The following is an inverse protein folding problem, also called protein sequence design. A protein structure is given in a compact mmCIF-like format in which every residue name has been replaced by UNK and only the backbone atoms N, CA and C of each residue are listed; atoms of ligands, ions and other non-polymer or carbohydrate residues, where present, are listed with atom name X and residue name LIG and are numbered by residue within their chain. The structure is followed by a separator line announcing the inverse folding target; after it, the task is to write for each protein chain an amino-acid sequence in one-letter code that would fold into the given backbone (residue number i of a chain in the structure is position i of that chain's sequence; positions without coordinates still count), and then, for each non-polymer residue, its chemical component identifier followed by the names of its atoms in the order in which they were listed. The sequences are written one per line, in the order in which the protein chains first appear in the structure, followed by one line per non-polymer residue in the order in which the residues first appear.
data_IF_502570539226
#
_entry.id   IF_502570539226
#
_cell.length_a   1.000
_cell.length_b   1.000
_cell.length_c   1.000
_cell.angle_alpha   90.00
_cell.angle_beta   90.00
_cell.angle_gamma   90.00
#
_symmetry.space_group_name_H-M   'P 1'
#
loop_
_entity.id
_entity.type
_entity.pdbx_description
1 polymer ?
#
# COMPACT_ATOMS: atom_id res chain seq x y z
N UNK A 1 -16.40 -25.20 -10.32
CA UNK A 1 -16.54 -24.85 -10.26
C UNK A 1 -15.19 -24.26 -11.06
N UNK A 2 -14.92 -24.01 -11.08
CA UNK A 2 -14.23 -24.08 -11.93
C UNK A 2 -13.65 -22.58 -12.41
N UNK A 3 -14.50 -21.72 -11.72
CA UNK A 3 -14.11 -20.03 -13.01
C UNK A 3 -12.85 -20.30 -12.00
N UNK A 4 -11.42 -20.15 -12.40
CA UNK A 4 -10.17 -19.19 -11.63
C UNK A 4 -10.56 -18.17 -11.87
N UNK A 5 -11.13 -17.37 -11.00
CA UNK A 5 -10.32 -15.75 -10.69
C UNK A 5 -9.25 -15.54 -10.84
N UNK A 6 -9.09 -14.95 -11.69
CA UNK A 6 -7.51 -14.32 -12.31
C UNK A 6 -7.28 -13.17 -11.49
N UNK A 7 -8.45 -12.31 -10.90
CA UNK A 7 -8.23 -11.24 -9.71
C UNK A 7 -7.38 -11.03 -8.60
N UNK A 8 -6.13 -10.82 -8.68
CA UNK A 8 -5.80 -10.46 -7.36
C UNK A 8 -6.78 -10.24 -6.43
N UNK A 9 -6.43 -10.72 -5.23
CA UNK A 9 -7.00 -10.35 -3.54
C UNK A 9 -7.54 -9.01 -3.73
N UNK A 10 -6.20 -8.47 -3.53
CA UNK A 10 -5.98 -6.83 -3.28
C UNK A 10 -5.78 -6.06 -4.52
N UNK A 11 -6.74 -5.00 -4.48
CA UNK A 11 -6.77 -4.13 -5.27
C UNK A 11 -6.47 -2.67 -4.68
N UNK A 12 -5.62 -1.70 -5.76
CA UNK A 12 -5.20 -0.67 -4.85
C UNK A 12 -4.92 0.57 -5.93
N UNK A 13 -5.88 1.47 -5.75
CA UNK A 13 -6.54 2.17 -6.91
C UNK A 13 -5.87 3.86 -6.22
N UNK A 14 -4.97 4.23 -7.17
CA UNK A 14 -4.49 5.95 -6.30
C UNK A 14 -5.05 6.72 -7.38
N UNK A 15 -5.05 6.25 -8.40
CA UNK A 15 -5.43 7.68 -10.00
C UNK A 15 -6.81 7.70 -10.20
N UNK A 16 -7.29 9.26 -9.55
CA UNK A 16 -8.39 9.63 -9.36
C UNK A 16 -8.63 9.70 -7.96
N UNK A 17 -9.58 8.77 -8.08
CA UNK A 17 -10.48 8.20 -5.73
C UNK A 17 -9.34 7.11 -5.50
N UNK A 18 -8.79 7.73 -4.53
CA UNK A 18 -8.00 6.54 -4.06
C UNK A 18 -8.89 5.83 -3.31
N UNK A 19 -8.94 4.66 -3.72
CA UNK A 19 -9.90 2.88 -3.47
C UNK A 19 -8.98 1.64 -2.96
N UNK A 20 -9.33 1.16 -1.87
CA UNK A 20 -8.39 -0.09 -1.78
C UNK A 20 -9.68 -1.45 -1.45
N UNK A 21 -9.41 -2.63 -2.07
CA UNK A 21 -10.22 -3.50 -2.34
C UNK A 21 -9.65 -4.86 -2.00
N UNK A 22 -10.18 -5.44 -1.14
CA UNK A 22 -9.82 -6.66 -1.00
C UNK A 22 -10.80 -7.68 -1.23
N UNK A 23 -10.84 -8.26 -2.15
CA UNK A 23 -11.89 -9.35 -2.17
C UNK A 23 -13.22 -8.94 -3.07
N UNK A 24 -12.78 -8.01 -3.60
CA UNK A 24 -14.16 -7.01 -3.87
C UNK A 24 -14.90 -6.09 -2.82
N UNK A 25 -14.64 -6.05 -1.81
CA UNK A 25 -15.07 -5.17 -0.65
C UNK A 25 -14.11 -4.17 -0.81
N UNK A 26 -14.20 -2.68 -0.77
CA UNK A 26 -13.75 -1.52 -0.25
C UNK A 26 -13.67 -1.72 0.81
N UNK A 27 -12.10 -1.37 1.65
CA UNK A 27 -12.02 -1.28 2.64
C UNK A 27 -11.23 -0.37 3.10
N UNK A 28 -11.33 0.85 2.25
CA UNK A 28 -10.85 2.37 2.63
C UNK A 28 -11.72 3.18 2.76
N UNK A 29 -12.98 2.92 3.05
CA UNK A 29 -14.21 3.90 2.94
C UNK A 29 -14.48 3.87 4.19
N UNK A 30 -13.88 2.94 5.15
CA UNK A 30 -14.44 3.26 6.38
C UNK A 30 -14.01 3.88 7.25
N UNK A 31 -15.03 4.90 7.31
CA UNK A 31 -15.13 6.04 8.27
C UNK A 31 -13.78 6.63 8.98
N UNK A 32 -13.89 8.08 8.75
CA UNK A 32 -12.86 8.88 9.17
C UNK A 32 -11.98 8.56 10.21
N UNK A 33 -12.07 7.85 11.09
CA UNK A 33 -11.09 7.68 12.31
C UNK A 33 -10.19 6.73 11.72
N UNK A 34 -9.67 6.38 10.79
CA UNK A 34 -8.69 6.06 10.17
C UNK A 34 -8.05 6.05 9.20
N UNK A 35 -8.22 7.66 9.13
CA UNK A 35 -7.30 8.47 8.21
C UNK A 35 -5.83 8.29 8.14
N UNK A 36 -5.18 8.56 9.05
CA UNK A 36 -4.26 7.99 9.36
C UNK A 36 -3.42 7.12 8.71
N UNK A 37 -4.46 5.88 9.37
CA UNK A 37 -3.79 4.59 8.68
C UNK A 37 -3.54 4.76 7.27
N UNK A 38 -4.90 5.18 6.42
CA UNK A 38 -4.43 5.37 5.21
C UNK A 38 -3.48 6.40 4.59
N UNK A 39 -3.51 7.50 5.03
CA UNK A 39 -2.62 8.14 4.83
C UNK A 39 -1.28 7.71 4.56
N UNK A 40 -0.63 6.66 5.94
CA UNK A 40 0.38 6.38 5.44
C UNK A 40 0.36 5.05 4.81
N UNK A 41 -0.59 4.51 4.40
CA UNK A 41 -0.70 3.33 3.35
C UNK A 41 -0.87 4.00 1.76
N UNK A 42 -1.24 5.36 1.87
CA UNK A 42 -0.74 6.26 0.26
C UNK A 42 0.50 6.46 0.07
N UNK A 43 1.11 6.46 1.42
CA UNK A 43 2.65 6.95 1.43
C UNK A 43 3.30 5.84 0.92
N UNK A 44 3.28 4.57 1.64
CA UNK A 44 3.83 3.54 1.13
C UNK A 44 3.92 3.05 -0.27
N UNK A 45 2.35 3.23 -1.16
CA UNK A 45 2.01 3.15 -1.86
C UNK A 45 3.35 4.06 -3.19
N UNK A 46 3.05 5.62 -2.74
CA UNK A 46 4.00 6.83 -3.46
C UNK A 46 5.70 6.07 -3.70
N UNK A 47 5.67 5.72 -2.71
CA UNK A 47 7.12 5.15 -1.97
C UNK A 47 7.61 3.67 -2.74
N UNK A 48 6.80 3.38 -3.58
CA UNK A 48 6.52 1.53 -3.67
C UNK A 48 7.99 1.30 -4.00
N UNK A 49 8.46 1.58 -5.13
CA UNK A 49 9.87 1.30 -5.35
C UNK A 49 11.10 1.35 -4.25
N UNK A 50 11.26 2.39 -3.90
CA UNK A 50 12.02 2.38 -2.69
C UNK A 50 11.76 1.93 -1.20
N UNK A 51 10.92 2.06 -0.89
CA UNK A 51 10.50 1.54 0.78
C UNK A 51 10.32 2.78 1.46
N UNK A 52 9.74 2.00 2.49
CA UNK A 52 9.53 3.89 3.20
C UNK A 52 10.28 3.97 5.05
N UNK A 53 11.32 4.73 5.32
CA UNK A 53 11.67 4.75 6.52
C UNK A 53 10.33 5.25 7.50
N UNK A 54 10.56 4.44 8.66
CA UNK A 54 9.31 5.07 9.73
C UNK A 54 9.37 6.52 10.33
N UNK A 55 10.85 7.09 10.21
CA UNK A 55 11.44 8.30 10.81
C UNK A 55 11.32 9.29 9.63
N UNK A 56 10.71 9.00 8.53
CA UNK A 56 10.91 9.69 7.67
C UNK A 56 9.32 10.03 6.90
N UNK A 57 8.87 9.24 7.22
CA UNK A 57 7.38 9.08 7.03
C UNK A 57 6.41 10.24 7.86
N UNK A 58 7.03 10.04 9.30
CA UNK A 58 6.26 11.01 10.41
C UNK A 58 6.80 12.48 9.71
N UNK A 59 7.84 12.63 9.88
CA UNK A 59 8.00 13.36 9.48
C UNK A 59 7.61 14.28 8.29
N UNK A 60 7.16 13.83 6.39
CA UNK A 60 6.38 13.80 6.12
C UNK A 60 5.14 14.22 5.81
N UNK A 61 4.50 12.94 6.80
CA UNK A 61 2.92 13.03 6.87
C UNK A 61 2.56 13.88 7.97
N UNK A 62 3.27 14.32 9.04
CA UNK A 62 2.71 15.17 9.85
C UNK A 62 3.84 15.51 10.88
N UNK A 63 4.04 16.88 10.17
CA UNK A 63 5.76 17.31 10.83
C UNK A 63 5.35 18.31 11.95
N UNK A 64 4.29 18.81 11.86
CA UNK A 64 3.58 19.47 13.62
C UNK A 64 4.05 18.59 15.05
N UNK A 65 3.87 17.44 14.36
CA UNK A 65 4.17 16.49 15.80
C UNK A 65 5.67 16.27 16.34
N UNK A 66 5.78 16.07 17.54
CA UNK A 66 6.65 15.37 17.99
C UNK A 66 6.47 14.31 18.46
N UNK A 67 7.62 13.05 18.17
CA UNK A 67 7.18 12.00 18.16
C UNK A 67 8.49 10.81 19.06
N UNK A 68 8.23 10.26 20.61
CA UNK A 68 9.37 10.35 21.44
C UNK A 68 9.92 8.76 20.75
N UNK A 69 9.31 7.99 19.84
CA UNK A 69 9.29 6.92 19.12
C UNK A 69 8.73 6.91 18.27
N UNK A 70 9.68 7.32 16.60
CA UNK A 70 8.48 7.01 15.75
C UNK A 70 8.69 5.69 15.18
N UNK A 71 9.71 4.91 15.48
CA UNK A 71 9.32 3.35 15.05
C UNK A 71 8.50 3.20 15.52
N UNK A 72 7.97 3.31 16.66
CA UNK A 72 6.91 2.63 17.45
C UNK A 72 5.50 3.02 17.10
N UNK A 73 5.23 4.68 16.55
CA UNK A 73 4.28 4.98 16.38
C UNK A 73 3.83 4.37 15.41
N UNK A 74 4.71 4.93 13.90
CA UNK A 74 4.53 3.92 12.40
C UNK A 74 4.07 2.46 12.80
N UNK A 75 4.77 1.11 13.52
CA UNK A 75 4.76 0.30 13.75
C UNK A 75 3.22 -0.04 14.24
N UNK A 76 2.96 0.80 15.28
CA UNK A 76 1.18 1.14 15.39
C UNK A 76 0.46 1.42 14.28
N UNK A 77 0.58 2.20 13.69
CA UNK A 77 -0.01 2.04 12.38
C UNK A 77 0.02 1.42 11.75
N UNK A 78 0.58 0.42 11.06
CA UNK A 78 0.81 -0.73 10.20
C UNK A 78 0.61 -1.72 10.95
N UNK A 79 0.37 -1.89 12.27
CA UNK A 79 -0.47 -3.06 13.19
C UNK A 79 -1.74 -2.67 12.74
N UNK A 80 -2.30 -1.70 12.29
CA UNK A 80 -3.88 -1.59 12.52
C UNK A 80 -4.57 -1.33 11.06
N UNK A 81 -3.30 -1.09 10.04
CA UNK A 81 -3.32 -1.20 8.82
C UNK A 81 -3.24 -2.94 7.76
N UNK A 82 -2.60 -3.74 8.61
CA UNK A 82 -2.72 -4.78 8.56
C UNK A 82 -3.97 -5.78 8.96
N UNK A 83 -4.34 -5.47 9.89
CA UNK A 83 -6.00 -5.76 10.35
C UNK A 83 -6.89 -5.11 9.37
N UNK A 84 -6.84 -3.95 8.17
CA UNK A 84 -8.01 -3.77 7.55
C UNK A 84 -7.18 -4.88 6.04
N UNK A 85 -6.55 -5.66 5.60
CA UNK A 85 -6.03 -6.45 4.95
C UNK A 85 -5.58 -7.21 5.11
N UNK A 86 -5.64 -7.93 6.93
CA UNK A 86 -5.11 -9.27 6.44
C UNK A 86 -6.54 -10.29 6.57
N UNK A 87 -6.29 -11.56 5.93
CA UNK A 87 -7.36 -12.46 5.50
C UNK A 87 -7.00 -13.39 6.28
N UNK A 88 -8.53 -13.99 7.53
CA UNK A 88 -8.20 -14.52 8.69
C UNK A 88 -8.07 -15.99 8.18
N UNK A 89 -7.68 -16.44 6.48
CA UNK A 89 -7.18 -17.35 6.39
C UNK A 89 -5.78 -18.26 6.15
N UNK A 90 -4.91 -17.06 5.63
CA UNK A 90 -3.99 -16.97 5.52
C UNK A 90 -2.46 -16.16 6.33
N UNK A 91 -2.96 -15.48 6.97
CA UNK A 91 -1.94 -14.83 8.07
C UNK A 91 -0.89 -13.72 6.95
N UNK A 92 -1.47 -13.59 5.55
CA UNK A 92 -0.13 -13.07 4.36
C UNK A 92 -0.14 -11.44 4.59
N UNK A 93 1.04 -11.10 4.70
CA UNK A 93 1.07 -9.92 5.49
C UNK A 93 1.46 -9.08 3.83
N UNK A 94 0.46 -8.00 3.30
CA UNK A 94 0.50 -6.91 2.44
C UNK A 94 1.91 -5.99 2.84
N UNK A 95 2.56 -5.90 3.78
CA UNK A 95 3.57 -4.52 3.84
C UNK A 95 4.54 -5.32 4.77
N UNK A 96 5.69 -5.74 4.26
CA UNK A 96 6.60 -6.14 4.95
C UNK A 96 7.74 -5.16 5.91
N UNK A 97 8.65 -5.71 6.96
CA UNK A 97 9.68 -4.72 6.64
C UNK A 97 10.57 -5.55 7.32
N UNK A 98 11.88 -4.98 5.70
CA UNK A 98 12.93 -5.24 5.54
C UNK A 98 14.10 -4.53 5.37
N UNK A 99 15.11 -4.42 6.19
CA UNK A 99 16.30 -3.73 5.77
C UNK A 99 16.23 -2.41 6.36
N UNK A 100 15.17 -1.77 7.57
CA UNK A 100 14.72 -0.61 7.89
C UNK A 100 13.52 0.22 6.65
N UNK A 101 12.92 -0.70 6.20
CA UNK A 101 11.99 0.18 5.02
C UNK A 101 10.55 -0.79 5.03
N UNK A 102 9.56 -0.22 5.08
CA UNK A 102 7.98 -0.57 5.11
C UNK A 102 7.81 -0.47 3.30
N UNK A 103 7.31 -1.75 2.99
CA UNK A 103 7.50 -1.61 1.35
C UNK A 103 5.69 -2.67 1.40
N UNK A 104 5.35 -2.79 0.59
CA UNK A 104 4.80 -4.09 -0.32
C UNK A 104 5.15 -5.26 -0.24
N UNK A 105 4.51 -6.24 0.14
CA UNK A 105 5.38 -7.62 -0.30
C UNK A 105 5.31 -8.26 -1.71
N UNK A 106 5.78 -8.15 -2.40
CA UNK A 106 6.04 -8.34 -3.93
C UNK A 106 5.65 -10.01 -4.16
N UNK A 107 5.94 -10.72 -2.93
CA UNK A 107 5.63 -11.86 -3.04
C UNK A 107 3.87 -12.27 -3.14
N UNK A 108 3.29 -11.22 -2.36
CA UNK A 108 1.74 -11.67 -2.63
C UNK A 108 1.32 -10.94 -4.02
N UNK A 109 -0.06 -11.73 -4.13
CA UNK A 109 -0.70 -11.00 -5.26
C UNK A 109 -1.55 -10.07 -4.62
N UNK A 110 -1.18 -8.60 -5.42
CA UNK A 110 -2.15 -7.49 -5.83
C UNK A 110 -1.71 -6.76 -6.93
N UNK A 111 -3.01 -5.84 -7.03
CA UNK A 111 -3.00 -5.42 -8.63
C UNK A 111 -2.95 -3.68 -7.72
N UNK A 112 -1.66 -2.90 -8.41
CA UNK A 112 -1.78 -1.03 -8.18
C UNK A 112 -1.70 -0.61 -9.65
N UNK A 113 -2.54 0.17 -9.57
CA UNK A 113 -2.89 1.26 -10.81
C UNK A 113 -1.58 1.53 -11.24
N UNK A 114 -1.18 2.48 -10.68
CA UNK A 114 0.30 3.25 -10.69
C UNK A 114 1.17 2.30 -11.31
N UNK A 115 1.53 1.19 -10.71
CA UNK A 115 2.38 0.00 -11.42
C UNK A 115 1.77 0.09 -12.75
N UNK A 116 0.96 -0.42 -13.06
CA UNK A 116 0.59 -0.56 -14.42
C UNK A 116 0.69 0.57 -15.55
N UNK A 117 0.04 1.56 -15.26
CA UNK A 117 0.45 2.86 -15.57
C UNK A 117 1.88 2.91 -15.94
N UNK A 118 2.71 2.66 -14.73
CA UNK A 118 4.39 2.93 -15.41
C UNK A 118 4.63 1.82 -16.38
N UNK A 119 4.39 0.60 -16.42
CA UNK A 119 4.51 -0.07 -17.38
C UNK A 119 3.89 -0.02 -19.17
N UNK A 120 3.08 0.51 -19.19
CA UNK A 120 2.16 1.06 -20.42
C UNK A 120 2.97 2.40 -20.62
N UNK A 121 3.18 3.14 -20.10
CA UNK A 121 4.27 4.29 -20.45
C UNK A 121 5.44 4.01 -20.86
N UNK A 122 6.69 3.20 -19.91
CA UNK A 122 7.49 2.61 -20.62
C UNK A 122 7.37 2.10 -21.92
N UNK A 123 6.61 0.76 -22.22
CA UNK A 123 5.83 0.29 -23.48
C UNK A 123 6.06 1.21 -24.59
N UNK A 124 5.01 2.31 -24.42
CA UNK A 124 4.97 3.31 -25.25
C UNK A 124 6.37 4.29 -25.54
N UNK A 125 6.90 4.37 -24.89
CA UNK A 125 8.47 5.38 -25.06
C UNK A 125 9.08 4.37 -26.24
N UNK A 126 9.65 3.12 -25.63
CA UNK A 126 9.94 2.30 -26.33
C UNK A 126 9.58 1.90 -27.63
N UNK A 127 8.49 2.08 -27.84
CA UNK A 127 7.94 1.86 -29.14
C UNK A 127 8.00 3.38 -29.87
N UNK A 128 8.07 4.46 -29.41
CA UNK A 128 8.36 5.84 -29.84
C UNK A 128 9.97 5.83 -30.37
N UNK A 129 10.36 4.92 -30.00
CA UNK A 129 11.76 5.03 -30.32
C UNK A 129 12.34 4.46 -31.60
N UNK A 130 11.79 3.68 -32.25
CA UNK A 130 12.03 3.21 -33.34
C UNK A 130 12.23 3.96 -34.66
#
# INVERSE_FOLDING_TARGET
MGTINNSPKLEIFTLGKFEVRLRDKIISEDSGRSTRVWDLFKYIITNHNKGVRPELALEELWPDQDYSDPRGAVRALIFRLRKYMSSEEDGSDYIIFSQGYYRLNPDLDYWLDIEEFEELYIKSNEMKKI
#
